data_IF_308854713153
#
_entry.id   IF_308854713153
#
_cell.length_a   1.000
_cell.length_b   1.000
_cell.length_c   1.000
_cell.angle_alpha   90.00
_cell.angle_beta   90.00
_cell.angle_gamma   90.00
#
_symmetry.space_group_name_H-M   'P 1'
#
loop_
_entity.id
_entity.type
_entity.pdbx_description
1 polymer ?
#
# COMPACT_ATOMS: atom_id res chain seq x y z
N UNK A 1 -3.99 -3.19 -8.24
CA UNK A 1 -3.60 -3.99 -7.30
C UNK A 1 -4.34 -4.21 -5.93
N UNK A 2 -4.15 -5.13 -4.98
CA UNK A 2 -5.22 -5.25 -3.85
C UNK A 2 -4.49 -4.84 -2.84
N UNK A 3 -5.53 -3.78 -1.93
CA UNK A 3 -5.05 -2.99 -1.15
C UNK A 3 -3.72 -3.95 -0.02
N UNK A 4 -4.12 -4.96 0.44
CA UNK A 4 -2.76 -6.39 1.14
C UNK A 4 -1.68 -6.19 0.28
N UNK A 5 -1.67 -6.66 -0.94
CA UNK A 5 -0.62 -6.11 -1.62
C UNK A 5 0.21 -4.88 -1.23
N UNK A 6 -0.68 -4.04 -1.46
CA UNK A 6 0.42 -2.27 -1.30
C UNK A 6 0.24 -2.19 -0.32
N UNK A 7 0.03 -2.53 0.89
CA UNK A 7 0.56 -2.74 2.41
C UNK A 7 1.84 -3.64 2.35
N UNK A 8 1.72 -5.20 2.21
CA UNK A 8 2.96 -5.73 2.66
C UNK A 8 3.88 -4.94 1.38
N UNK A 9 4.14 -4.53 0.24
CA UNK A 9 5.35 -3.89 -0.63
C UNK A 9 5.91 -2.26 0.28
N UNK A 10 4.74 -2.24 0.74
CA UNK A 10 4.87 -0.69 1.27
C UNK A 10 5.54 -0.86 2.84
N UNK A 11 5.36 -1.80 3.43
CA UNK A 11 5.94 -2.61 4.73
C UNK A 11 7.66 -2.75 3.98
N UNK A 12 7.73 -3.43 3.21
CA UNK A 12 9.02 -4.08 2.74
C UNK A 12 9.92 -3.16 2.27
N UNK A 13 9.16 -1.62 1.39
CA UNK A 13 10.14 -0.76 1.21
C UNK A 13 10.87 -0.37 2.52
N UNK A 14 9.69 0.33 3.49
CA UNK A 14 9.91 0.77 5.12
C UNK A 14 11.24 -0.49 5.85
N UNK A 15 10.84 -1.57 5.47
CA UNK A 15 12.07 -2.19 5.93
C UNK A 15 13.79 -2.32 5.20
N UNK A 16 13.40 -1.89 3.64
CA UNK A 16 15.13 -1.36 2.65
C UNK A 16 16.01 -0.91 3.75
N UNK A 17 16.14 0.17 4.76
CA UNK A 17 16.81 0.98 5.37
C UNK A 17 16.41 0.59 6.77
N UNK A 18 17.23 1.47 7.95
CA UNK A 18 17.06 1.57 9.28
C UNK A 18 16.14 2.55 9.34
N UNK A 19 14.97 2.54 10.25
CA UNK A 19 13.62 3.47 10.18
C UNK A 19 13.18 2.95 11.50
N UNK A 20 12.92 4.21 12.24
CA UNK A 20 12.01 4.05 13.62
C UNK A 20 10.41 3.37 13.46
N UNK A 21 9.47 2.82 14.15
CA UNK A 21 8.69 2.14 13.98
C UNK A 21 7.76 3.30 13.63
N UNK A 22 7.81 4.38 13.69
CA UNK A 22 6.93 5.83 13.41
C UNK A 22 6.91 5.99 12.03
N UNK A 23 8.68 6.04 11.28
CA UNK A 23 8.93 6.01 10.45
C UNK A 23 8.67 5.19 9.47
N UNK A 24 8.86 3.90 9.80
CA UNK A 24 8.21 2.77 9.44
C UNK A 24 6.81 2.72 8.91
N UNK A 25 5.90 3.18 9.44
CA UNK A 25 4.66 3.37 9.81
C UNK A 25 3.92 4.07 8.73
N UNK A 26 4.86 5.26 8.81
CA UNK A 26 4.38 6.48 7.75
C UNK A 26 4.82 5.99 6.39
N UNK A 27 5.89 5.32 6.28
CA UNK A 27 6.16 4.89 4.95
C UNK A 27 5.51 3.71 4.34
N UNK A 28 4.76 2.91 5.13
CA UNK A 28 3.89 1.21 4.95
C UNK A 28 2.66 2.09 4.45
N UNK A 29 1.93 3.25 5.27
CA UNK A 29 0.77 4.10 5.03
C UNK A 29 0.55 4.62 3.92
N UNK A 30 1.85 5.25 3.26
CA UNK A 30 1.80 5.64 2.24
C UNK A 30 1.50 4.45 0.66
N UNK A 31 1.79 3.60 1.07
CA UNK A 31 1.23 2.81 0.23
C UNK A 31 -0.30 2.13 -0.17
N UNK A 32 -1.19 2.60 1.06
CA UNK A 32 -2.52 2.10 0.96
C UNK A 32 -3.06 3.43 1.32
N UNK A 33 -2.44 4.40 1.86
CA UNK A 33 -3.85 5.70 1.40
C UNK A 33 -4.31 6.20 -0.15
N UNK A 34 -3.55 6.03 -1.14
CA UNK A 34 -4.32 6.40 -2.15
C UNK A 34 -5.86 5.53 -2.42
N UNK A 35 -5.80 3.99 -1.73
CA UNK A 35 -6.90 3.32 -1.90
C UNK A 35 -8.47 3.94 -0.76
N UNK A 36 -8.20 4.87 -0.43
CA UNK A 36 -9.09 5.69 0.39
C UNK A 36 -9.95 6.16 -0.36
N UNK A 37 -9.60 6.34 -2.10
CA UNK A 37 -10.96 6.82 -3.00
C UNK A 37 -11.69 5.57 -3.05
N UNK A 38 -11.47 4.71 -3.10
CA UNK A 38 -11.71 3.45 -3.20
C UNK A 38 -13.21 2.79 -2.02
N UNK A 39 -13.26 3.43 -1.10
CA UNK A 39 -14.07 4.12 -0.35
C UNK A 39 -15.74 3.89 -0.69
N UNK A 40 -15.50 4.80 -1.71
CA UNK A 40 -16.71 5.04 -2.50
C UNK A 40 -17.54 4.03 -3.13
N UNK A 41 -17.13 2.72 -2.84
CA UNK A 41 -17.68 1.31 -3.25
C UNK A 41 -18.64 1.25 -2.29
N UNK A 42 -18.83 1.50 -1.01
CA UNK A 42 -19.36 1.54 0.00
C UNK A 42 -21.30 1.98 -0.60
N UNK A 43 -20.86 3.21 -0.60
CA UNK A 43 -21.85 4.32 -1.06
C UNK A 43 -22.41 4.15 -2.31
N UNK A 44 -21.56 3.77 -3.28
CA UNK A 44 -22.50 3.47 -4.62
C UNK A 44 -23.16 2.07 -4.29
N UNK A 45 -22.61 0.73 -3.88
CA UNK A 45 -23.07 -0.15 -3.39
C UNK A 45 -24.46 0.00 -2.72
N UNK A 46 -24.36 1.12 -1.46
CA UNK A 46 -25.94 1.19 -0.73
C UNK A 46 -27.09 1.82 -1.22
N UNK A 47 -26.57 3.08 -2.26
CA UNK A 47 -27.27 3.88 -2.88
C UNK A 47 -27.84 3.55 -4.20
N UNK A 48 -27.45 2.39 -4.73
CA UNK A 48 -27.57 1.46 -6.20
C UNK A 48 -28.99 1.92 -7.05
N UNK A 49 -30.21 1.59 -6.22
CA UNK A 49 -31.27 1.83 -6.31
C UNK A 49 -32.02 2.80 -5.69
N UNK A 50 -31.28 4.22 -5.77
CA UNK A 50 -31.71 5.18 -4.94
C UNK A 50 -32.20 6.05 -6.68
N UNK A 51 -33.46 7.47 -6.48
CA UNK A 51 -33.39 8.14 -7.67
C UNK A 51 -32.23 9.00 -8.17
N UNK A 52 -31.36 8.79 -6.89
CA UNK A 52 -29.96 9.18 -7.17
C UNK A 52 -28.55 8.82 -6.70
N UNK A 53 -28.23 7.98 -7.07
CA UNK A 53 -27.29 6.64 -7.03
C UNK A 53 -26.04 7.93 -6.56
N UNK A 54 -25.66 7.39 -5.37
CA UNK A 54 -23.77 7.91 -5.07
C UNK A 54 -22.73 7.02 -5.78
N UNK A 55 -22.14 7.98 -6.91
CA UNK A 55 -21.29 7.56 -7.39
C UNK A 55 -20.13 7.48 -7.98
N UNK A 56 -19.80 7.56 -6.04
CA UNK A 56 -18.64 8.27 -5.80
C UNK A 56 -16.88 7.02 -6.25
N UNK A 57 -17.27 5.91 -6.22
CA UNK A 57 -16.45 4.98 -6.52
C UNK A 57 -15.81 5.39 -8.42
N UNK A 58 -17.07 4.96 -8.91
CA UNK A 58 -16.92 4.85 -10.15
C UNK A 58 -16.70 6.26 -11.08
N UNK A 59 -16.59 7.39 -10.41
CA UNK A 59 -16.68 8.94 -10.46
C UNK A 59 -14.85 9.33 -9.76
N UNK A 60 -14.89 8.94 -8.80
CA UNK A 60 -13.52 9.33 -7.95
C UNK A 60 -12.29 8.27 -7.87
N UNK A 61 -12.67 7.23 -7.81
CA UNK A 61 -11.83 6.31 -7.47
C UNK A 61 -10.49 6.13 -8.55
N UNK A 62 -9.19 6.60 -8.34
CA UNK A 62 -8.21 6.58 -9.23
C UNK A 62 -7.96 8.47 -9.96
N UNK A 63 -8.85 9.14 -9.13
CA UNK A 63 -9.17 10.93 -9.68
C UNK A 63 -9.16 11.29 -8.37
N UNK A 64 -9.04 10.90 -7.56
CA UNK A 64 -8.86 11.74 -6.08
C UNK A 64 -7.26 11.48 -5.49
N UNK A 65 -6.71 10.54 -5.52
CA UNK A 65 -6.04 10.18 -4.86
C UNK A 65 -4.65 9.12 -5.27
N UNK A 66 -4.57 9.16 -6.45
CA UNK A 66 -4.19 8.44 -7.20
C UNK A 66 -3.03 9.47 -8.26
N UNK A 67 -2.63 10.68 -7.85
CA UNK A 67 -1.90 11.58 -8.18
C UNK A 67 -0.93 12.13 -7.30
N UNK A 68 -0.04 13.10 -8.42
CA UNK A 68 1.24 13.35 -7.85
C UNK A 68 0.90 14.56 -6.73
N UNK A 69 -0.26 15.51 -6.81
CA UNK A 69 -0.58 16.34 -5.74
C UNK A 69 -0.78 15.28 -4.42
N UNK A 70 -1.44 14.60 -4.36
CA UNK A 70 -1.87 13.64 -3.43
C UNK A 70 -0.42 12.57 -2.86
N UNK A 71 0.52 12.27 -3.79
CA UNK A 71 1.32 12.04 -3.21
C UNK A 71 2.51 12.85 -2.41
N UNK A 72 2.53 14.00 -3.13
CA UNK A 72 3.61 15.22 -2.38
C UNK A 72 2.70 15.74 -0.98
N UNK A 73 1.40 15.61 -0.85
CA UNK A 73 0.79 15.44 0.39
C UNK A 73 0.64 14.56 1.38
N UNK A 74 1.28 13.46 0.99
CA UNK A 74 1.54 12.17 1.83
C UNK A 74 3.02 12.43 2.73
N UNK A 75 4.43 12.68 1.26
CA UNK A 75 5.24 12.65 1.13
C UNK A 75 5.73 14.24 2.50
N UNK A 76 4.68 15.26 2.08
CA UNK A 76 4.73 16.11 3.28
C UNK A 76 4.12 16.05 4.87
N UNK A 77 3.16 15.00 4.77
CA UNK A 77 2.74 14.71 6.34
C UNK A 77 3.92 13.96 6.40
N UNK A 78 4.52 12.83 5.96
CA UNK A 78 5.38 11.94 6.41
C UNK A 78 6.72 12.48 6.67
N UNK A 79 7.23 13.95 6.08
CA UNK A 79 8.71 14.38 6.49
C UNK A 79 8.05 15.01 8.06
N UNK A 80 6.46 15.56 7.92
CA UNK A 80 6.47 16.71 9.41
C UNK A 80 7.25 15.91 10.64
N UNK A 81 6.25 14.17 9.94
CA UNK A 81 5.99 13.57 11.41
C UNK A 81 7.35 12.61 11.52
N UNK A 82 7.71 12.54 10.77
CA UNK A 82 9.28 11.97 10.97
C UNK A 82 10.59 12.63 11.79
N UNK A 83 11.44 11.67 12.36
CA UNK A 83 12.98 12.13 12.29
C UNK A 83 14.20 12.37 11.43
N UNK A 84 13.81 11.28 10.82
CA UNK A 84 14.76 11.30 9.66
C UNK A 84 14.05 11.98 8.59
N UNK A 85 13.71 12.88 8.80
CA UNK A 85 12.36 13.38 7.14
C UNK A 85 12.71 13.57 6.25
N UNK A 86 13.62 13.44 5.67
CA UNK A 86 14.22 13.68 4.18
C UNK A 86 14.10 12.21 3.71
N UNK A 87 14.64 11.26 4.60
CA UNK A 87 14.74 9.62 4.21
C UNK A 87 13.49 9.11 4.32
N UNK A 88 12.13 9.37 5.13
CA UNK A 88 11.16 8.83 5.29
C UNK A 88 10.26 9.49 4.14
N UNK A 89 10.47 10.97 3.82
CA UNK A 89 9.63 11.64 2.87
C UNK A 89 9.65 10.96 1.36
N UNK A 90 11.36 10.35 1.17
CA UNK A 90 11.65 10.17 -0.44
C UNK A 90 10.79 8.55 0.13
N UNK A 91 10.95 7.87 1.14
CA UNK A 91 10.99 6.31 1.16
C UNK A 91 9.46 6.34 0.87
N UNK A 92 8.29 7.23 1.52
CA UNK A 92 6.93 7.53 1.30
C UNK A 92 6.32 7.34 -0.56
N UNK A 93 7.51 8.42 -1.03
CA UNK A 93 7.32 9.00 -2.18
C UNK A 93 7.59 7.86 -2.76
N UNK A 94 8.37 6.60 -2.67
CA UNK A 94 8.82 5.63 -3.51
C UNK A 94 7.63 4.66 -3.18
N UNK A 95 7.07 4.28 -1.70
CA UNK A 95 5.77 3.28 -1.33
C UNK A 95 4.62 4.24 -1.83
N UNK A 96 4.50 4.96 -2.34
CA UNK A 96 3.59 5.67 -2.89
C UNK A 96 3.29 5.53 -4.58
N UNK A 97 4.34 5.63 -5.18
CA UNK A 97 4.71 5.25 -6.35
C UNK A 97 4.81 3.71 -6.88
N UNK A 98 4.89 2.93 -6.32
CA UNK A 98 5.43 1.77 -6.16
C UNK A 98 3.54 1.03 -6.10
N UNK A 99 2.46 1.90 -5.17
CA UNK A 99 1.42 1.22 -5.06
C UNK A 99 0.49 1.63 -6.64
N UNK A 100 1.17 3.10 -7.03
CA UNK A 100 0.68 3.79 -8.43
C UNK A 100 1.56 2.53 -9.62
N UNK A 101 2.03 2.33 -9.60
CA UNK A 101 2.59 1.01 -10.67
C UNK A 101 2.33 -0.35 -10.19
N UNK A 102 1.16 -0.47 -8.98
CA UNK A 102 1.17 -1.67 -8.75
C UNK A 102 -0.28 -1.67 -9.71
N UNK A 103 -1.09 -0.39 -9.96
CA UNK A 103 -2.49 -0.48 -10.01
C UNK A 103 -2.62 0.03 -11.55
N UNK A 104 -1.74 0.46 -11.93
CA UNK A 104 -1.03 0.40 -13.52
C UNK A 104 -0.60 -0.78 -14.29
N UNK A 105 -0.15 -1.63 -13.41
CA UNK A 105 0.29 -3.11 -13.88
C UNK A 105 -1.15 -4.42 -13.90
N UNK A 106 -1.56 -3.91 -12.56
CA UNK A 106 -2.48 -5.00 -12.16
C UNK A 106 -4.29 -5.01 -11.16
N UNK A 107 -4.28 -3.68 -12.13
CA UNK A 107 -5.54 -2.80 -11.80
C UNK A 107 -6.77 -3.13 -12.53
N UNK A 108 -6.67 -4.12 -13.37
CA UNK A 108 -7.97 -3.68 -14.62
C UNK A 108 -8.98 -4.12 -13.72
N UNK A 109 -10.28 -3.40 -14.40
CA UNK A 109 -11.56 -4.27 -13.70
C UNK A 109 -12.39 -5.10 -13.96
N UNK A 110 -13.29 -5.68 -13.55
CA UNK A 110 -13.66 -7.20 -14.03
C UNK A 110 -14.80 -6.64 -15.13
N UNK A 111 -14.82 -5.69 -15.48
CA UNK A 111 -15.60 -5.17 -16.72
C UNK A 111 -14.69 -4.60 -17.80
N UNK A 112 -13.29 -4.70 -17.46
CA UNK A 112 -11.97 -4.81 -18.53
C UNK A 112 -11.57 -3.47 -18.37
N UNK A 113 -12.44 -2.36 -18.08
CA UNK A 113 -11.79 -1.07 -18.06
C UNK A 113 -10.60 -1.00 -17.07
N UNK A 114 -9.56 0.11 -17.72
CA UNK A 114 -8.06 -0.05 -17.17
C UNK A 114 -8.02 0.75 -16.67
N UNK A 115 -8.86 1.25 -15.75
CA UNK A 115 -8.92 2.64 -14.69
C UNK A 115 -7.49 3.49 -14.42
N UNK A 116 -7.39 4.20 -15.20
CA UNK A 116 -6.36 5.25 -15.74
C UNK A 116 -6.22 6.06 -14.72
N UNK A 117 -4.66 5.93 -14.22
CA UNK A 117 -4.20 7.04 -13.14
C UNK A 117 -3.78 8.18 -13.64
N UNK A 118 -4.82 9.15 -13.28
CA UNK A 118 -4.87 10.91 -13.74
C UNK A 118 -3.96 11.52 -13.17
N UNK A 119 -2.26 11.24 -13.48
CA UNK A 119 -1.52 11.66 -12.69
C UNK A 119 -1.12 13.38 -12.09
N UNK A 120 -1.87 13.99 -13.26
CA UNK A 120 -1.29 15.59 -12.78
C UNK A 120 -2.42 16.43 -12.61
N UNK A 121 -3.88 15.68 -12.38
CA UNK A 121 -5.52 16.08 -11.09
C UNK A 121 -4.86 16.82 -10.19
N UNK A 122 -5.11 17.60 -10.12
CA UNK A 122 -6.27 18.82 -10.51
C UNK A 122 -6.28 19.98 -11.67
N UNK A 123 -4.27 19.46 -11.75
CA UNK A 123 -3.66 20.58 -12.52
C UNK A 123 -3.82 20.44 -13.96
N UNK A 124 -3.82 19.12 -14.47
CA UNK A 124 -3.76 18.90 -15.81
C UNK A 124 -4.57 17.28 -16.39
N UNK A 125 -5.38 17.20 -17.51
CA UNK A 125 -5.89 16.00 -17.47
C UNK A 125 -4.92 14.77 -18.54
N UNK A 126 -3.70 15.73 -18.90
CA UNK A 126 -3.04 15.35 -20.03
C UNK A 126 -2.27 14.24 -19.72
N UNK A 127 -2.24 13.49 -19.03
CA UNK A 127 -1.30 12.64 -18.32
C UNK A 127 -1.69 11.83 -17.66
N UNK A 128 -2.64 10.68 -18.34
CA UNK A 128 -3.61 9.27 -17.77
C UNK A 128 -3.02 8.18 -18.04
N UNK A 129 -2.11 8.01 -17.35
CA UNK A 129 -1.47 6.76 -17.28
C UNK A 129 -2.35 5.23 -17.77
N UNK A 130 -2.09 4.26 -18.50
CA UNK A 130 -2.50 3.26 -19.22
C UNK A 130 -1.97 2.60 -19.72
N UNK A 131 -1.84 0.86 -18.96
CA UNK A 131 -0.84 0.12 -19.72
C UNK A 131 -1.87 -0.95 -20.74
N UNK A 132 -1.51 -1.04 -22.14
CA UNK A 132 -1.80 -2.35 -23.00
C UNK A 132 -1.86 -3.59 -22.24
N UNK A 133 -1.03 -3.89 -21.19
CA UNK A 133 -0.75 -5.44 -20.66
C UNK A 133 -0.75 -5.12 -19.52
N UNK A 134 -2.12 -4.54 -19.09
CA UNK A 134 -2.52 -4.54 -17.42
C UNK A 134 -3.05 -5.48 -17.53
N UNK A 135 -2.84 -6.64 -16.61
CA UNK A 135 -3.88 -7.69 -15.92
C UNK A 135 -4.84 -7.34 -15.29
N UNK A 136 -6.26 -8.37 -14.86
CA UNK A 136 -7.17 -8.08 -13.96
C UNK A 136 -7.01 -8.06 -12.72
N UNK A 137 -7.52 -7.14 -12.02
CA UNK A 137 -7.46 -7.43 -10.41
C UNK A 137 -7.10 -8.65 -9.80
N UNK A 138 -7.88 -9.63 -10.30
CA UNK A 138 -7.48 -11.14 -9.75
C UNK A 138 -6.50 -12.09 -10.47
N UNK A 139 -5.53 -11.34 -11.51
CA UNK A 139 -5.14 -12.83 -12.09
C UNK A 139 -4.07 -12.92 -11.13
N UNK A 140 -3.24 -14.29 -11.79
CA UNK A 140 -2.38 -15.17 -11.09
C UNK A 140 -1.15 -14.35 -10.64
N UNK A 141 -0.86 -13.20 -11.68
CA UNK A 141 0.94 -12.54 -10.91
C UNK A 141 0.05 -11.78 -10.01
N UNK A 142 -0.49 -11.17 -9.39
CA UNK A 142 -1.08 -10.26 -8.82
C UNK A 142 -1.23 -11.42 -7.15
N UNK A 143 -1.63 -13.23 -6.88
CA UNK A 143 -1.65 -14.09 -6.22
C UNK A 143 -0.23 -14.08 -5.90
N UNK A 144 0.75 -14.37 -7.30
CA UNK A 144 1.80 -14.73 -6.78
C UNK A 144 2.81 -13.86 -6.12
N UNK A 145 2.79 -12.31 -6.57
CA UNK A 145 3.27 -10.71 -5.71
C UNK A 145 2.92 -10.59 -4.78
N UNK A 146 1.67 -11.34 -4.16
CA UNK A 146 1.19 -11.07 -2.87
C UNK A 146 1.69 -12.07 -1.90
N UNK A 147 1.99 -13.48 -2.61
CA UNK A 147 2.30 -14.09 -1.91
C UNK A 147 3.94 -14.45 -1.63
N UNK A 148 4.45 -13.90 -2.19
CA UNK A 148 6.16 -13.58 -2.62
C UNK A 148 6.56 -12.09 -1.27
N UNK A 149 5.26 -11.21 -1.21
CA UNK A 149 5.53 -10.02 -0.26
C UNK A 149 5.26 -10.59 0.80
N UNK A 150 4.25 -11.52 1.27
CA UNK A 150 3.59 -12.11 2.45
C UNK A 150 5.19 -12.82 2.99
N UNK A 151 5.42 -13.77 2.08
CA UNK A 151 6.92 -14.49 2.82
C UNK A 151 7.84 -13.64 3.04
N UNK A 152 8.47 -12.54 1.87
CA UNK A 152 9.32 -12.02 2.26
C UNK A 152 9.00 -10.88 3.88
N UNK A 153 8.09 -10.79 4.04
CA UNK A 153 7.07 -9.88 5.35
C UNK A 153 7.31 -10.88 6.31
N UNK A 154 6.89 -11.53 6.82
CA UNK A 154 6.73 -13.08 7.27
C UNK A 154 8.53 -13.47 7.99
N UNK A 155 9.06 -13.76 6.57
CA UNK A 155 10.62 -13.77 6.94
C UNK A 155 11.50 -12.62 7.65
N UNK A 156 10.88 -11.41 7.26
CA UNK A 156 11.44 -10.45 8.29
C UNK A 156 10.97 -10.03 9.32
N UNK A 157 9.47 -10.98 9.17
CA UNK A 157 9.27 -10.42 11.12
C UNK A 157 9.98 -11.53 11.92
N UNK A 158 10.21 -12.52 11.50
CA UNK A 158 11.08 -14.04 11.99
C UNK A 158 12.33 -12.97 12.21
N UNK A 159 13.23 -12.35 11.70
CA UNK A 159 14.47 -12.30 11.36
C UNK A 159 14.63 -10.87 12.56
N UNK A 160 14.16 -10.13 12.37
CA UNK A 160 14.20 -8.55 12.62
C UNK A 160 13.06 -8.63 14.42
N UNK A 161 12.50 -9.45 14.64
CA UNK A 161 11.78 -9.39 15.64
C UNK A 161 10.74 -8.61 16.09
N UNK A 162 9.99 -8.09 14.97
CA UNK A 162 8.76 -7.17 14.58
C UNK A 162 7.89 -7.38 13.66
N UNK A 163 6.81 -6.94 13.80
CA UNK A 163 5.70 -7.62 12.37
C UNK A 163 4.94 -6.05 11.61
N UNK A 164 4.38 -6.29 10.97
CA UNK A 164 3.39 -4.92 10.54
C UNK A 164 2.62 -4.53 11.59
N UNK A 165 2.15 -5.60 12.41
CA UNK A 165 1.27 -5.46 13.50
C UNK A 165 2.02 -4.63 14.53
N UNK A 166 2.70 -4.17 14.49
CA UNK A 166 3.52 -3.04 15.58
C UNK A 166 2.41 -1.68 15.44
N UNK A 167 2.64 -1.64 14.08
CA UNK A 167 1.37 -0.26 13.77
C UNK A 167 -0.39 -0.12 14.44
N UNK A 168 -0.19 -1.35 14.59
CA UNK A 168 -1.69 -1.71 15.76
C UNK A 168 -1.71 -1.91 17.20
N UNK A 169 -0.91 -2.65 16.94
CA UNK A 169 -0.47 -3.33 18.49
C UNK A 169 0.63 -3.74 18.97
N UNK A 170 1.38 -3.40 19.81
CA UNK A 170 2.84 -3.39 20.70
C UNK A 170 2.42 -5.18 21.10
N UNK A 171 1.51 -5.31 21.92
CA UNK A 171 1.23 -7.03 22.15
C UNK A 171 0.75 -7.58 21.48
N UNK A 172 0.09 -7.38 20.18
CA UNK A 172 -0.50 -8.20 18.94
C UNK A 172 1.33 -8.87 18.44
N UNK A 173 1.52 -7.81 17.99
CA UNK A 173 3.55 -7.50 17.43
C UNK A 173 4.23 -8.70 17.94
N UNK A 174 4.33 -8.69 19.44
CA UNK A 174 5.17 -9.49 20.10
C UNK A 174 4.44 -11.01 20.22
N UNK A 175 3.46 -11.09 20.58
CA UNK A 175 3.10 -12.41 20.30
C UNK A 175 3.06 -12.62 19.25
N UNK A 176 3.18 -12.28 17.78
CA UNK A 176 2.68 -12.77 16.72
C UNK A 176 3.98 -13.64 16.24
N UNK A 177 5.67 -12.33 16.64
CA UNK A 177 7.05 -12.57 16.48
C UNK A 177 6.99 -13.87 17.62
N UNK A 178 6.58 -13.35 18.82
CA UNK A 178 7.19 -14.63 19.48
C UNK A 178 6.60 -16.56 19.03
N UNK A 179 5.29 -16.32 18.36
CA UNK A 179 4.57 -17.52 17.96
C UNK A 179 5.83 -18.26 16.56
N UNK A 180 5.66 -17.26 15.38
CA UNK A 180 6.50 -17.29 14.61
C UNK A 180 8.04 -18.06 14.95
N UNK A 181 8.77 -17.16 15.53
CA UNK A 181 10.35 -17.85 16.24
C UNK A 181 9.90 -18.93 16.59
N UNK A 182 8.45 -19.60 18.14
CA UNK A 182 8.97 -20.83 18.82
C UNK A 182 8.47 -21.85 17.63
N UNK A 183 7.83 -21.52 16.59
CA UNK A 183 7.45 -22.26 15.29
C UNK A 183 8.66 -22.87 14.07
N UNK A 184 9.19 -21.84 14.09
CA UNK A 184 10.73 -21.54 13.41
C UNK A 184 11.97 -21.50 14.00
N UNK A 185 12.59 -22.11 15.02
CA UNK A 185 13.63 -21.90 16.04
C UNK A 185 14.61 -21.02 14.68
N UNK A 186 15.04 -19.58 15.06
CA UNK A 186 16.21 -18.99 14.64
C UNK A 186 17.73 -19.23 15.15
N UNK A 187 18.36 -20.02 15.16
CA UNK A 187 19.51 -20.57 15.17
C UNK A 187 20.32 -19.33 15.53
N UNK A 188 20.56 -18.21 15.63
CA UNK A 188 20.98 -17.32 16.71
C UNK A 188 21.03 -17.29 18.14
N UNK A 189 20.70 -18.48 18.78
CA UNK A 189 19.94 -18.42 20.33
C UNK A 189 21.43 -19.18 20.86
N UNK A 190 23.03 -19.81 20.49
CA UNK A 190 23.40 -20.32 20.45
C UNK A 190 25.12 -19.64 20.82
N UNK A 191 24.81 -18.56 20.66
CA UNK A 191 26.14 -17.38 21.19
C UNK A 191 25.87 -16.66 21.68
N UNK A 192 25.75 -16.52 23.45
CA UNK A 192 26.50 -15.48 24.50
C UNK A 192 26.35 -16.38 25.82
#
# INVERSE_FOLDING_TARGET
MSPVTHFLVGWLVANSVDLSRKERAAVTVASVVPDIDGIGAIAETLTRGWDHPLLWYSKYHHVLAHNLGFALVVAGVSFMVATRRWKTAALALVSFHLHLLGDLIGGRGPDGYPWPIHYLLPFSGAWQWTWQGQWELNAWPNFLITIAALGATLYLAWNRGYSPLEMVSASADRTFVETLRHRFPHARLHGQ
#
